data_IF_722184151700
#
_entry.id   IF_722184151700
#
_cell.length_a   1.000
_cell.length_b   1.000
_cell.length_c   1.000
_cell.angle_alpha   90.00
_cell.angle_beta   90.00
_cell.angle_gamma   90.00
#
_symmetry.space_group_name_H-M   'P 1'
#
loop_
_entity.id
_entity.type
_entity.pdbx_description
1 polymer ?
#
# COMPACT_ATOMS: atom_id res chain seq x y z
N UNK A 1 12.86 18.37 23.94
CA UNK A 1 12.28 18.03 22.79
C UNK A 1 10.88 17.69 23.25
N UNK A 2 10.64 17.95 21.99
CA UNK A 2 8.59 18.38 22.32
C UNK A 2 8.49 17.02 21.32
N UNK A 3 7.14 16.38 21.73
CA UNK A 3 6.18 15.21 21.40
C UNK A 3 6.30 14.74 19.84
N UNK A 4 5.78 16.12 19.19
CA UNK A 4 6.32 16.31 17.85
C UNK A 4 7.45 16.15 16.90
N UNK A 5 8.22 16.36 17.76
CA UNK A 5 10.03 16.32 16.68
C UNK A 5 10.22 14.87 17.07
N UNK A 6 9.59 14.21 18.19
CA UNK A 6 9.89 12.76 18.60
C UNK A 6 9.21 11.62 17.68
N UNK A 7 8.17 12.17 16.92
CA UNK A 7 7.49 11.51 15.67
C UNK A 7 8.16 11.57 14.48
N UNK A 8 8.42 13.00 14.32
CA UNK A 8 9.09 13.51 12.68
C UNK A 8 10.56 13.02 13.14
N UNK A 9 11.13 12.84 13.82
CA UNK A 9 12.92 12.40 13.43
C UNK A 9 13.33 11.51 13.76
N UNK A 10 12.67 11.07 14.63
CA UNK A 10 13.56 10.11 15.91
C UNK A 10 12.75 8.48 15.46
N UNK A 11 11.89 8.72 15.54
CA UNK A 11 11.07 7.70 15.64
C UNK A 11 9.89 6.86 14.70
N UNK A 12 9.19 7.73 14.06
CA UNK A 12 8.48 6.94 12.95
C UNK A 12 9.22 8.52 11.77
N UNK A 13 8.76 7.57 10.49
CA UNK A 13 9.25 7.63 9.05
C UNK A 13 8.28 7.07 8.55
N UNK A 14 6.96 7.80 8.18
CA UNK A 14 5.82 7.18 8.01
C UNK A 14 5.95 6.45 6.39
N UNK A 15 6.92 7.38 5.57
CA UNK A 15 7.53 6.33 4.32
C UNK A 15 7.94 4.99 4.27
N UNK A 16 9.09 4.90 5.93
CA UNK A 16 9.36 4.07 5.97
C UNK A 16 8.63 2.64 6.98
N UNK A 17 7.22 3.05 7.31
CA UNK A 17 5.93 2.13 7.73
C UNK A 17 5.52 1.55 6.72
N UNK A 18 5.27 2.12 5.47
CA UNK A 18 4.39 2.15 4.44
C UNK A 18 5.15 0.88 3.99
N UNK A 19 6.34 0.93 3.40
CA UNK A 19 7.66 0.31 2.95
C UNK A 19 7.21 -0.91 3.64
N UNK A 20 7.43 -1.00 5.67
CA UNK A 20 7.98 -2.51 6.01
C UNK A 20 6.49 -3.20 6.01
N UNK A 21 5.36 -2.42 5.95
CA UNK A 21 3.86 -2.97 5.91
C UNK A 21 3.78 -3.66 4.55
N UNK A 22 4.40 -3.40 3.18
CA UNK A 22 4.18 -3.80 2.26
C UNK A 22 5.39 -5.22 2.29
N UNK A 23 6.49 -4.82 2.76
CA UNK A 23 7.56 -5.93 2.71
C UNK A 23 6.77 -7.26 3.60
N UNK A 24 6.53 -6.75 4.31
CA UNK A 24 5.58 -7.42 5.64
C UNK A 24 4.59 -8.73 4.83
N UNK A 25 3.73 -7.82 4.01
CA UNK A 25 2.47 -8.47 3.58
C UNK A 25 3.03 -9.28 2.06
N UNK A 26 4.29 -8.82 1.15
CA UNK A 26 4.31 -9.72 0.51
C UNK A 26 5.51 -11.18 1.01
N UNK A 27 6.30 -10.72 2.06
CA UNK A 27 6.34 -12.65 2.75
C UNK A 27 5.41 -12.84 3.64
N UNK A 28 4.36 -12.65 4.14
CA UNK A 28 3.26 -13.71 4.90
C UNK A 28 2.26 -13.59 3.97
N UNK A 29 1.82 -13.26 3.21
CA UNK A 29 0.42 -12.98 2.82
C UNK A 29 0.35 -13.36 1.37
N UNK A 30 0.01 -14.72 0.93
CA UNK A 30 -0.17 -15.08 -0.55
C UNK A 30 -1.04 -14.85 -1.09
N UNK A 31 -1.86 -14.60 -0.69
CA UNK A 31 -3.73 -13.84 -0.98
C UNK A 31 -3.05 -12.19 -1.84
N UNK A 32 -2.20 -11.68 -1.11
CA UNK A 32 -1.75 -9.98 -1.07
C UNK A 32 -1.16 -10.27 -2.56
N UNK A 33 0.08 -11.20 -2.25
CA UNK A 33 0.93 -11.61 -3.46
C UNK A 33 0.67 -12.08 -4.82
N UNK A 34 -0.70 -12.85 -5.06
CA UNK A 34 -1.50 -13.15 -6.09
C UNK A 34 -1.97 -11.73 -6.55
N UNK A 35 -2.82 -11.00 -5.66
CA UNK A 35 -3.52 -9.82 -6.50
C UNK A 35 -2.45 -8.95 -6.87
N UNK A 36 -1.07 -8.75 -6.44
CA UNK A 36 -0.41 -8.14 -7.15
C UNK A 36 -0.18 -8.52 -8.81
N UNK A 37 0.04 -9.56 -8.49
CA UNK A 37 0.51 -10.48 -9.54
C UNK A 37 -1.01 -10.36 -10.46
N UNK A 38 -2.06 -10.27 -10.59
CA UNK A 38 -3.20 -10.13 -11.42
C UNK A 38 -2.95 -8.73 -11.50
N UNK A 39 -2.78 -7.68 -11.11
CA UNK A 39 -2.44 -6.77 -11.47
C UNK A 39 -2.01 -6.60 -12.40
N UNK A 40 -0.50 -6.88 -12.20
CA UNK A 40 0.79 -6.99 -13.57
C UNK A 40 0.62 -7.50 -14.45
N UNK A 41 -0.13 -8.66 -14.62
CA UNK A 41 -0.51 -9.54 -16.01
C UNK A 41 -1.78 -8.47 -16.14
N UNK A 42 -2.46 -7.69 -15.89
CA UNK A 42 -3.58 -6.94 -16.38
C UNK A 42 -2.63 -5.44 -17.59
N UNK A 43 -1.57 -5.14 -16.45
CA UNK A 43 -1.41 -3.96 -17.06
C UNK A 43 -0.25 -4.45 -18.25
N UNK A 44 0.34 -5.74 -18.37
CA UNK A 44 1.00 -6.47 -19.94
C UNK A 44 0.34 -6.52 -20.44
N UNK A 45 -1.01 -6.80 -20.30
CA UNK A 45 -1.77 -7.65 -21.81
C UNK A 45 -2.68 -6.40 -21.75
N UNK A 46 -2.99 -5.55 -20.90
CA UNK A 46 -3.73 -4.05 -21.44
C UNK A 46 -3.35 -3.17 -21.26
N UNK A 47 -2.24 -2.74 -22.57
CA UNK A 47 -1.33 -1.61 -22.40
C UNK A 47 -2.05 -0.04 -22.44
N UNK A 48 -3.08 0.06 -22.82
CA UNK A 48 -3.89 1.03 -22.97
C UNK A 48 -4.52 1.81 -21.92
N UNK A 49 -4.54 0.62 -20.49
CA UNK A 49 -4.77 1.40 -19.35
C UNK A 49 -3.83 2.30 -18.64
N UNK A 50 -2.79 1.38 -18.97
CA UNK A 50 -1.51 2.30 -18.09
C UNK A 50 -1.48 3.48 -19.09
N UNK A 51 -1.87 3.75 -20.15
CA UNK A 51 -1.52 5.26 -20.85
C UNK A 51 -2.93 6.11 -20.07
N UNK A 52 -3.82 5.81 -19.67
CA UNK A 52 -4.71 6.46 -18.88
C UNK A 52 -4.03 7.37 -17.74
N UNK A 53 -2.88 6.38 -16.83
CA UNK A 53 -2.61 7.45 -15.51
C UNK A 53 -1.53 8.23 -16.73
N UNK A 54 -0.99 7.84 -17.74
CA UNK A 54 -0.15 9.27 -18.08
C UNK A 54 -0.66 10.43 -18.92
N UNK A 55 -2.15 10.91 -18.42
CA UNK A 55 -3.02 11.87 -18.83
C UNK A 55 -2.66 12.30 -20.29
N UNK A 56 -2.79 11.07 -21.23
CA UNK A 56 -2.94 10.77 -22.47
C UNK A 56 -4.16 11.15 -23.44
N UNK A 57 -4.83 12.36 -24.09
CA UNK A 57 -6.10 12.61 -24.24
C UNK A 57 -6.31 12.04 -25.47
N UNK A 58 -5.79 11.17 -26.06
CA UNK A 58 -5.54 10.80 -27.80
C UNK A 58 -5.96 9.01 -27.10
N UNK A 59 -6.56 8.50 -25.97
CA UNK A 59 -6.72 7.14 -25.38
C UNK A 59 -8.27 6.83 -26.39
N UNK A 60 -8.07 6.21 -27.08
CA UNK A 60 -9.45 4.59 -27.08
C UNK A 60 -9.63 3.51 -27.11
N UNK A 61 -10.35 3.43 -25.95
CA UNK A 61 -10.82 2.23 -24.82
C UNK A 61 -11.60 1.39 -26.21
N UNK A 62 -11.51 0.08 -25.59
CA UNK A 62 -12.55 -1.07 -26.24
C UNK A 62 -13.37 -1.57 -25.08
N UNK A 63 -14.26 -2.07 -25.42
CA UNK A 63 -15.46 -2.74 -24.60
C UNK A 63 -14.28 -3.80 -23.37
N UNK A 64 -13.58 -4.53 -24.05
CA UNK A 64 -12.77 -4.97 -23.26
C UNK A 64 -11.86 -4.21 -22.38
N UNK A 65 -11.12 -3.14 -22.72
CA UNK A 65 -10.63 -2.63 -21.79
C UNK A 65 -10.76 -1.67 -20.98
N UNK A 66 -12.35 -1.33 -21.11
CA UNK A 66 -13.05 -0.61 -20.00
C UNK A 66 -13.41 -1.69 -19.05
N UNK A 67 -13.76 -3.25 -19.10
CA UNK A 67 -14.11 -4.36 -18.18
C UNK A 67 -13.06 -4.35 -17.24
N UNK A 68 -11.38 -4.56 -18.34
CA UNK A 68 -10.34 -4.53 -17.47
C UNK A 68 -10.50 -3.60 -16.08
N UNK A 69 -10.09 -2.23 -16.75
CA UNK A 69 -9.97 -0.98 -16.25
C UNK A 69 -11.31 -1.43 -14.59
N UNK A 70 -12.37 -1.92 -14.85
CA UNK A 70 -13.14 -1.90 -13.93
C UNK A 70 -12.62 -3.05 -12.85
N UNK A 71 -12.35 -4.58 -13.32
CA UNK A 71 -11.60 -5.29 -12.49
C UNK A 71 -10.37 -4.85 -11.81
N UNK A 72 -9.63 -4.18 -12.51
CA UNK A 72 -8.30 -2.83 -11.85
C UNK A 72 -8.81 -2.68 -10.98
N UNK A 73 -9.49 -1.53 -10.68
CA UNK A 73 -9.85 -0.90 -9.71
C UNK A 73 -10.28 -1.77 -8.80
N UNK A 74 -11.22 -3.00 -8.91
CA UNK A 74 -11.63 -3.73 -7.93
C UNK A 74 -10.47 -4.81 -7.08
N UNK A 75 -9.23 -4.38 -7.55
CA UNK A 75 -8.18 -5.61 -7.36
C UNK A 75 -7.45 -4.73 -6.81
N UNK A 76 -6.98 -3.22 -7.04
CA UNK A 76 -6.43 -2.06 -6.13
C UNK A 76 -7.00 -1.82 -5.04
N UNK A 77 -8.42 -1.87 -5.16
CA UNK A 77 -9.19 -1.75 -3.55
C UNK A 77 -8.99 -2.55 -2.59
N UNK A 78 -8.85 -4.09 -3.37
CA UNK A 78 -8.54 -5.14 -2.12
C UNK A 78 -7.19 -5.33 -1.71
N UNK A 79 -6.23 -4.59 -2.67
CA UNK A 79 -4.65 -4.79 -2.44
C UNK A 79 -4.46 -3.54 -1.48
N UNK A 80 -5.42 -1.96 -1.38
CA UNK A 80 -5.07 -1.31 -0.29
C UNK A 80 -5.64 -1.48 0.92
N UNK A 81 -7.02 -2.32 0.78
CA UNK A 81 -7.24 -2.89 1.95
C UNK A 81 -6.07 -3.41 2.75
N UNK A 82 -5.60 -4.53 2.01
CA UNK A 82 -4.81 -5.33 2.86
C UNK A 82 -3.61 -4.35 3.38
N UNK A 83 -3.40 -3.26 2.50
CA UNK A 83 -1.80 -2.60 2.92
C UNK A 83 -2.36 -1.75 4.23
N UNK A 84 -3.41 -1.17 4.05
CA UNK A 84 -4.14 -0.10 5.02
C UNK A 84 -4.11 -1.31 6.72
N UNK A 85 -4.94 -2.14 6.57
CA UNK A 85 -4.76 -3.18 7.59
C UNK A 85 -3.55 -3.84 8.56
N UNK A 86 -1.91 -3.74 7.53
CA UNK A 86 -1.10 -4.17 7.83
C UNK A 86 -0.44 -2.99 8.21
N UNK A 87 -0.02 -1.47 7.79
CA UNK A 87 0.14 -0.33 8.28
C UNK A 87 -0.06 -0.05 9.63
N UNK A 88 -1.60 0.17 9.38
CA UNK A 88 -2.53 -0.04 11.20
C UNK A 88 -1.53 -1.14 12.22
N UNK A 89 -1.32 -2.50 11.67
CA UNK A 89 -0.49 -3.00 12.75
C UNK A 89 1.03 -2.62 12.55
N UNK A 90 1.36 -2.45 11.87
CA UNK A 90 2.81 -2.00 12.01
C UNK A 90 3.17 -0.95 12.90
N UNK A 91 1.76 0.16 12.19
CA UNK A 91 2.11 1.69 13.04
C UNK A 91 2.04 1.91 14.58
N UNK A 92 0.88 0.68 15.25
CA UNK A 92 0.62 0.44 15.90
C UNK A 92 1.77 -0.31 16.98
N UNK A 93 2.57 -1.16 16.66
CA UNK A 93 3.31 -2.05 17.21
C UNK A 93 4.88 -0.89 17.08
N UNK A 94 5.09 -0.09 16.70
CA UNK A 94 6.28 1.10 16.41
C UNK A 94 5.65 2.04 17.65
N UNK A 95 4.22 2.23 17.84
CA UNK A 95 3.85 3.51 18.18
C UNK A 95 3.72 2.63 20.23
N UNK A 96 3.23 1.34 20.34
CA UNK A 96 3.84 0.35 21.38
C UNK A 96 5.37 0.63 21.85
N UNK A 97 6.38 0.29 21.49
CA UNK A 97 7.60 0.15 21.40
C UNK A 97 7.69 1.62 21.60
N UNK A 98 7.65 2.79 21.21
CA UNK A 98 7.91 3.91 20.78
C UNK A 98 7.75 4.21 22.78
N UNK A 99 6.56 4.21 23.06
CA UNK A 99 5.90 4.46 24.31
C UNK A 99 6.84 3.79 25.67
N UNK A 100 6.60 2.94 25.18
CA UNK A 100 7.52 1.94 26.31
C UNK A 100 8.87 2.36 25.91
N UNK A 101 9.56 2.40 25.61
CA UNK A 101 11.13 3.27 25.47
C UNK A 101 11.54 4.79 26.35
N UNK A 102 10.01 5.13 26.29
CA UNK A 102 9.88 6.27 26.92
C UNK A 102 9.86 6.62 28.13
N UNK A 103 9.04 5.25 28.48
CA UNK A 103 8.16 4.88 29.76
C UNK A 103 6.93 5.60 30.01
N UNK A 104 6.21 6.06 29.14
CA UNK A 104 4.71 6.33 29.14
C UNK A 104 3.72 5.09 29.58
N UNK A 105 4.32 3.28 28.86
CA UNK A 105 4.14 2.63 29.24
C UNK A 105 5.07 1.30 30.27
N UNK A 106 3.90 0.95 31.38
CA UNK A 106 4.79 0.37 31.60
C UNK A 106 4.08 -1.05 31.65
N UNK A 107 5.13 -2.18 31.68
CA UNK A 107 4.31 -3.42 31.52
C UNK A 107 4.15 -4.29 32.72
#
# INVERSE_FOLDING_TARGET
>A
MNEYELFNTNSIDIDELIDKAKVALRNKNLEYKNLLDKVADIKINYPNLQMISEDNDDISLTKSDCQMLQKLFNLELDIRNFEDKELFFVGGREAYFYFKNIGILKE
#
